data_IF_206074215044
#
_entry.id   IF_206074215044
#
_cell.length_a   1.000
_cell.length_b   1.000
_cell.length_c   1.000
_cell.angle_alpha   90.00
_cell.angle_beta   90.00
_cell.angle_gamma   90.00
#
_symmetry.space_group_name_H-M   'P 1'
#
loop_
_entity.id
_entity.type
_entity.pdbx_description
1 polymer ?
#
# COMPACT_ATOMS: atom_id res chain seq x y z
N UNK A 1 57.03 -0.58 -24.26
CA UNK A 1 55.75 0.60 -23.60
C UNK A 1 54.88 0.05 -22.68
N UNK A 2 54.85 1.62 -21.62
CA UNK A 2 54.62 1.84 -20.37
C UNK A 2 53.51 0.84 -19.97
N UNK A 3 53.06 0.20 -19.36
CA UNK A 3 51.52 -0.43 -19.28
C UNK A 3 50.45 0.55 -17.80
N UNK A 4 49.06 0.57 -18.51
CA UNK A 4 48.37 1.32 -17.51
C UNK A 4 48.30 1.31 -16.10
N UNK A 5 48.97 1.98 -15.50
CA UNK A 5 49.42 2.51 -13.98
C UNK A 5 48.19 2.21 -12.91
N UNK A 6 46.91 2.01 -13.35
CA UNK A 6 45.60 2.25 -12.28
C UNK A 6 44.89 1.10 -12.53
N UNK A 7 44.95 0.67 -11.27
CA UNK A 7 44.00 -0.42 -10.70
C UNK A 7 42.69 0.30 -10.83
N UNK A 8 41.70 -0.22 -11.58
CA UNK A 8 40.41 0.08 -10.91
C UNK A 8 39.69 -0.54 -10.15
N UNK A 9 40.12 0.22 -8.51
CA UNK A 9 38.96 -0.53 -7.29
C UNK A 9 37.72 -0.28 -7.78
N UNK A 10 37.47 -1.39 -8.34
CA UNK A 10 35.78 -1.57 -8.37
C UNK A 10 35.38 -1.91 -7.02
N UNK A 11 35.34 -0.07 -6.59
CA UNK A 11 34.54 -0.13 -5.14
C UNK A 11 32.42 0.16 -5.49
N UNK A 12 32.54 -0.45 -4.37
CA UNK A 12 31.11 -0.53 -3.96
C UNK A 12 30.43 0.61 -4.74
N UNK A 13 29.48 1.23 -5.27
CA UNK A 13 29.04 2.60 -6.19
C UNK A 13 28.57 3.29 -4.57
N UNK A 14 28.90 5.04 -4.50
CA UNK A 14 28.53 5.53 -3.06
C UNK A 14 27.20 5.42 -2.93
N UNK A 15 26.85 5.22 -1.53
CA UNK A 15 25.27 5.30 -1.23
C UNK A 15 24.66 6.37 -1.49
N UNK A 16 25.52 7.71 -2.11
CA UNK A 16 24.68 8.99 -1.72
C UNK A 16 23.76 9.22 -3.05
N UNK A 17 24.47 8.60 -4.26
CA UNK A 17 24.16 8.12 -5.79
C UNK A 17 23.18 7.65 -5.88
N UNK A 18 21.85 7.90 -6.54
CA UNK A 18 20.64 7.06 -6.92
C UNK A 18 20.49 6.37 -7.72
N UNK A 19 20.73 5.09 -7.14
CA UNK A 19 20.88 3.72 -8.21
C UNK A 19 19.79 3.64 -9.04
N UNK A 20 19.75 3.30 -9.86
CA UNK A 20 18.21 2.39 -10.46
C UNK A 20 17.89 1.68 -9.45
N UNK A 21 16.52 1.09 -8.60
CA UNK A 21 16.09 0.51 -7.88
C UNK A 21 15.95 -0.99 -8.90
N UNK A 22 16.26 -1.78 -9.49
CA UNK A 22 16.08 -2.80 -10.52
C UNK A 22 15.62 -4.21 -9.27
N UNK A 23 15.44 -4.11 -8.05
CA UNK A 23 14.97 -4.89 -6.73
C UNK A 23 13.82 -4.43 -6.41
N UNK A 24 12.75 -4.21 -7.00
CA UNK A 24 11.37 -4.00 -6.21
C UNK A 24 10.99 -3.37 -4.82
N UNK A 25 11.93 -2.23 -4.79
CA UNK A 25 11.67 -0.78 -3.66
C UNK A 25 10.03 -0.58 -4.50
N UNK A 26 9.20 -1.46 -3.89
CA UNK A 26 7.96 -0.84 -4.37
C UNK A 26 6.80 -2.00 -4.11
N UNK A 27 7.30 -3.36 -3.72
CA UNK A 27 6.78 -4.40 -2.98
C UNK A 27 6.13 -4.39 -2.18
N UNK A 28 4.97 -3.95 -1.85
CA UNK A 28 4.28 -3.45 -0.58
C UNK A 28 4.14 -5.24 0.33
N UNK A 29 4.70 -5.11 1.30
CA UNK A 29 4.63 -6.42 2.50
C UNK A 29 3.42 -7.04 2.00
N UNK A 30 3.34 -8.91 1.94
CA UNK A 30 2.30 -9.03 2.36
C UNK A 30 1.15 -8.57 3.69
N UNK A 31 1.15 -8.28 4.84
CA UNK A 31 0.83 -7.88 5.43
C UNK A 31 0.24 -6.19 5.41
N UNK A 32 0.14 -5.83 4.46
CA UNK A 32 -0.35 -4.41 3.70
C UNK A 32 -1.77 -4.72 3.44
N UNK A 33 -2.12 -3.55 4.21
CA UNK A 33 -3.83 -3.64 3.62
C UNK A 33 -4.19 -3.47 2.59
N UNK A 34 -4.71 -4.31 1.37
CA UNK A 34 -4.98 -4.20 -0.04
C UNK A 34 -6.55 -3.67 -0.33
N UNK A 35 -5.78 -2.46 -1.23
CA UNK A 35 -7.40 -2.04 -1.22
C UNK A 35 -7.88 -2.72 -2.40
N UNK A 36 -9.78 -3.14 -1.41
CA UNK A 36 -10.92 -3.74 -2.15
C UNK A 36 -11.79 -3.53 -3.10
N UNK A 37 -12.02 -3.34 -3.88
CA UNK A 37 -13.36 -3.19 -4.87
C UNK A 37 -14.43 -3.79 -4.68
N UNK A 38 -15.56 -3.22 -4.01
CA UNK A 38 -16.74 -3.85 -3.98
C UNK A 38 -17.95 -3.22 -5.00
N UNK A 39 -18.07 -3.98 -5.52
CA UNK A 39 -19.27 -3.74 -6.18
C UNK A 39 -20.68 -3.09 -5.79
N UNK A 40 -21.43 -2.10 -5.26
CA UNK A 40 -22.56 -1.83 -4.28
C UNK A 40 -23.71 -1.55 -5.23
N UNK A 41 -25.04 -1.68 -5.17
CA UNK A 41 -26.18 -0.86 -5.52
C UNK A 41 -25.76 0.91 -5.38
N UNK A 42 -26.53 1.73 -6.60
CA UNK A 42 -26.32 2.76 -6.41
C UNK A 42 -26.99 3.43 -5.32
N UNK A 43 -28.27 3.24 -4.75
CA UNK A 43 -29.33 3.61 -3.74
C UNK A 43 -28.56 3.28 -1.92
N UNK A 44 -27.88 1.65 -2.51
CA UNK A 44 -27.11 1.58 -1.01
C UNK A 44 -26.07 2.28 -0.75
N UNK A 45 -24.88 2.62 -1.82
CA UNK A 45 -24.04 3.71 -2.11
C UNK A 45 -24.32 5.27 -1.33
N UNK A 46 -25.56 5.24 -2.14
CA UNK A 46 -26.19 6.83 -1.62
C UNK A 46 -25.88 7.11 0.06
N UNK A 47 -26.48 5.88 0.70
CA UNK A 47 -26.84 5.94 2.28
C UNK A 47 -25.70 5.87 2.98
N UNK A 48 -24.69 4.55 2.46
CA UNK A 48 -23.43 4.45 3.12
C UNK A 48 -22.45 5.84 3.31
N UNK A 49 -22.68 6.70 1.96
CA UNK A 49 -21.77 7.86 2.15
C UNK A 49 -22.93 8.83 2.79
N UNK A 50 -24.27 8.76 2.80
CA UNK A 50 -25.12 9.83 3.59
C UNK A 50 -24.54 9.40 5.49
N UNK A 51 -24.70 8.21 6.19
CA UNK A 51 -24.39 7.61 7.42
C UNK A 51 -22.72 8.02 7.65
N UNK A 52 -22.21 7.57 6.59
CA UNK A 52 -20.82 8.03 7.09
C UNK A 52 -20.35 9.23 7.30
N UNK A 53 -20.98 10.72 6.50
CA UNK A 53 -20.87 11.75 6.86
C UNK A 53 -21.97 12.19 7.56
N UNK A 54 -22.47 11.92 8.37
CA UNK A 54 -23.46 12.22 10.02
C UNK A 54 -22.34 11.93 10.71
N UNK A 55 -21.80 10.16 10.56
CA UNK A 55 -20.62 9.88 11.62
C UNK A 55 -19.84 10.69 11.74
N UNK A 56 -19.58 11.46 10.79
CA UNK A 56 -17.74 11.69 10.47
C UNK A 56 -16.94 10.68 10.53
N UNK A 57 -17.14 9.98 10.12
CA UNK A 57 -15.99 8.75 9.96
C UNK A 57 -15.82 8.52 8.62
N UNK A 58 -14.83 7.59 8.27
CA UNK A 58 -14.34 7.25 6.81
C UNK A 58 -15.36 6.27 6.09
N UNK A 59 -15.79 6.18 4.95
CA UNK A 59 -16.33 4.58 4.20
C UNK A 59 -15.94 3.54 4.82
N UNK A 60 -14.65 3.68 4.70
CA UNK A 60 -13.57 2.21 5.36
C UNK A 60 -14.23 2.02 6.87
N UNK A 61 -14.14 3.09 7.50
CA UNK A 61 -14.26 3.10 9.01
C UNK A 61 -15.41 1.58 9.23
N UNK A 62 -16.55 2.42 8.52
CA UNK A 62 -17.70 1.81 8.78
C UNK A 62 -18.59 0.86 8.51
N UNK A 63 -17.20 0.18 7.00
CA UNK A 63 -17.31 -0.74 6.87
C UNK A 63 -16.81 -2.33 7.67
N UNK A 64 -15.81 -1.89 7.68
CA UNK A 64 -14.67 -2.54 9.38
C UNK A 64 -15.51 -2.47 10.48
N UNK A 65 -16.65 -1.87 11.01
CA UNK A 65 -17.23 -2.02 11.96
C UNK A 65 -18.29 -2.84 11.86
N UNK A 66 -18.70 -3.18 10.41
CA UNK A 66 -19.88 -3.87 9.57
C UNK A 66 -19.50 -4.87 9.90
N UNK A 67 -18.08 -5.01 9.74
CA UNK A 67 -17.24 -6.54 9.34
C UNK A 67 -17.73 -7.12 10.51
N UNK A 68 -16.52 -6.61 11.92
CA UNK A 68 -16.32 -6.67 13.03
C UNK A 68 -17.75 -7.11 13.67
N UNK A 69 -18.96 -6.77 13.32
CA UNK A 69 -19.98 -6.98 14.39
C UNK A 69 -20.71 -8.22 13.49
N UNK A 70 -20.54 -8.46 12.05
CA UNK A 70 -21.05 -9.56 11.58
C UNK A 70 -20.33 -10.72 12.10
N UNK A 71 -18.93 -10.77 12.16
CA UNK A 71 -17.91 -11.74 12.61
C UNK A 71 -18.13 -12.45 14.07
N UNK A 72 -18.17 -11.16 14.65
CA UNK A 72 -18.20 -11.65 15.82
C UNK A 72 -19.65 -12.38 16.29
N UNK A 73 -20.78 -12.14 15.54
CA UNK A 73 -22.32 -12.49 15.32
C UNK A 73 -22.08 -14.21 14.83
N UNK A 74 -21.00 -14.41 13.98
CA UNK A 74 -21.06 -15.78 13.24
C UNK A 74 -20.20 -16.96 14.11
N UNK A 75 -19.40 -16.30 15.17
CA UNK A 75 -19.03 -17.09 16.49
C UNK A 75 -19.69 -17.32 16.92
#
# INVERSE_FOLDING_TARGET
MKGPKNSIKIAPPKDDEPTLDVTGKGAVPDSSVKPIQIKVPISKHKEMKAYAAEQGISMTDMLLAGYDMFRNKMR
#
